data_IF_759586779933
#
_entry.id   IF_759586779933
#
_cell.length_a   1.000
_cell.length_b   1.000
_cell.length_c   1.000
_cell.angle_alpha   90.00
_cell.angle_beta   90.00
_cell.angle_gamma   90.00
#
_symmetry.space_group_name_H-M   'P 1'
#
loop_
_entity.id
_entity.type
_entity.pdbx_description
1 polymer ?
#
# COMPACT_ATOMS: atom_id res chain seq x y z
N UNK A 1 -14.69 13.58 4.98
CA UNK A 1 -13.71 14.14 6.00
C UNK A 1 -13.86 13.97 7.08
N UNK A 2 -13.28 13.15 7.57
CA UNK A 2 -13.35 12.57 9.20
C UNK A 2 -12.61 13.79 10.42
N UNK A 3 -13.56 14.71 11.36
CA UNK A 3 -13.23 15.75 12.27
C UNK A 3 -12.80 14.77 13.59
N UNK A 4 -12.05 14.93 13.92
CA UNK A 4 -11.71 15.31 15.21
C UNK A 4 -11.55 16.17 15.96
N UNK A 5 -12.19 16.44 17.17
CA UNK A 5 -12.52 17.44 18.02
C UNK A 5 -12.13 17.33 19.53
N UNK A 6 -11.19 18.02 20.26
CA UNK A 6 -11.51 17.92 21.99
C UNK A 6 -12.31 17.56 22.72
N UNK A 7 -13.28 16.73 22.90
CA UNK A 7 -14.37 17.08 23.98
C UNK A 7 -13.71 17.03 25.06
N UNK A 8 -13.42 18.11 26.30
CA UNK A 8 -12.79 18.71 27.42
C UNK A 8 -13.64 18.42 28.90
N UNK A 9 -15.07 17.88 28.07
CA UNK A 9 -16.52 17.89 29.17
C UNK A 9 -17.07 17.16 28.61
N UNK A 10 -17.01 15.83 28.28
CA UNK A 10 -17.61 14.82 27.90
C UNK A 10 -18.79 14.72 28.49
N UNK A 11 -19.08 14.67 29.91
CA UNK A 11 -19.91 14.14 30.27
C UNK A 11 -21.26 15.59 31.10
N UNK A 12 -20.63 17.05 30.18
CA UNK A 12 -21.82 17.98 30.63
C UNK A 12 -23.13 17.84 30.32
N UNK A 13 -23.76 18.30 30.39
CA UNK A 13 -25.24 18.40 29.69
C UNK A 13 -25.55 19.87 29.08
N UNK A 14 -26.13 19.06 27.59
CA UNK A 14 -26.25 19.93 27.05
C UNK A 14 -26.64 21.57 27.03
N UNK A 15 -25.83 22.44 27.10
CA UNK A 15 -26.19 24.27 27.55
C UNK A 15 -25.63 24.80 28.62
N UNK A 16 -24.93 23.44 29.44
CA UNK A 16 -23.58 24.15 30.33
C UNK A 16 -22.87 24.95 29.31
N UNK A 17 -22.78 26.13 30.66
CA UNK A 17 -21.50 27.43 30.20
C UNK A 17 -19.95 27.17 30.33
N UNK A 18 -20.15 26.71 31.51
CA UNK A 18 -18.52 26.65 32.24
C UNK A 18 -18.22 25.76 32.15
N UNK A 19 -16.90 24.86 31.40
CA UNK A 19 -16.37 24.17 31.81
C UNK A 19 -15.74 23.55 33.02
N UNK A 20 -15.14 22.53 33.04
CA UNK A 20 -14.58 21.62 34.71
C UNK A 20 -13.11 22.55 34.45
N UNK A 21 -12.63 22.66 33.53
CA UNK A 21 -11.40 23.54 32.97
C UNK A 21 -11.38 24.74 33.36
N UNK A 22 -12.07 25.48 33.35
CA UNK A 22 -12.11 26.81 34.53
C UNK A 22 -11.83 26.68 35.79
N UNK A 23 -12.34 25.43 36.10
CA UNK A 23 -12.47 25.25 37.81
C UNK A 23 -11.27 24.99 37.84
N UNK A 24 -10.67 24.10 37.46
CA UNK A 24 -8.91 23.61 37.71
C UNK A 24 -7.95 24.91 37.33
N UNK A 25 -8.13 25.80 36.63
CA UNK A 25 -7.35 26.96 36.35
C UNK A 25 -7.88 27.88 37.94
N UNK A 26 -9.28 28.30 38.12
CA UNK A 26 -9.14 28.79 39.22
C UNK A 26 -8.45 28.26 40.39
N UNK A 27 -8.35 26.89 40.48
CA UNK A 27 -7.83 26.35 42.07
C UNK A 27 -6.72 26.69 41.40
N UNK A 28 -5.91 26.34 40.47
CA UNK A 28 -4.58 26.17 40.29
C UNK A 28 -3.73 27.93 40.80
N UNK A 29 -4.62 28.63 40.19
CA UNK A 29 -4.63 30.24 40.64
C UNK A 29 -5.11 30.65 42.34
N UNK A 30 -5.32 29.82 42.62
CA UNK A 30 -6.11 30.13 43.83
C UNK A 30 -6.81 30.58 44.17
N UNK A 31 -7.96 31.57 43.05
CA UNK A 31 -8.85 32.45 42.83
C UNK A 31 -10.04 31.80 44.12
N UNK A 32 -10.63 32.40 44.72
CA UNK A 32 -11.26 32.41 45.90
C UNK A 32 -12.97 33.32 45.50
N UNK A 33 -13.80 33.46 45.24
CA UNK A 33 -15.08 34.08 44.72
C UNK A 33 -15.70 34.09 46.23
N UNK A 34 -15.74 35.72 46.37
CA UNK A 34 -16.59 35.80 47.84
C UNK A 34 -17.20 37.23 47.64
N UNK A 35 -17.54 37.35 46.11
CA UNK A 35 -18.29 38.66 46.04
C UNK A 35 -17.18 39.95 45.92
N UNK A 36 -16.51 40.27 46.07
CA UNK A 36 -15.26 41.18 45.53
C UNK A 36 -15.58 41.96 44.18
N UNK A 37 -15.39 43.22 43.96
CA UNK A 37 -15.62 43.83 43.05
C UNK A 37 -15.03 43.42 41.72
N UNK A 38 -13.63 42.61 42.06
CA UNK A 38 -13.45 41.73 41.45
C UNK A 38 -13.30 40.66 39.92
N UNK A 39 -14.44 39.98 41.07
CA UNK A 39 -14.72 38.55 41.15
C UNK A 39 -15.12 38.01 39.44
N UNK A 40 -16.09 39.00 39.14
CA UNK A 40 -16.70 38.81 37.83
C UNK A 40 -15.72 39.22 36.69
N UNK A 41 -14.79 40.17 37.13
CA UNK A 41 -13.36 40.42 36.21
C UNK A 41 -12.66 39.12 35.84
N UNK A 42 -12.33 38.29 37.18
CA UNK A 42 -11.58 37.01 37.22
C UNK A 42 -12.44 36.12 36.43
N UNK A 43 -13.24 35.73 37.52
CA UNK A 43 -13.88 35.02 36.31
C UNK A 43 -13.65 34.79 34.67
N UNK A 44 -14.07 36.16 34.22
CA UNK A 44 -14.49 36.31 32.72
C UNK A 44 -12.73 35.72 32.26
N UNK A 45 -11.73 36.39 33.08
CA UNK A 45 -9.99 35.86 32.54
C UNK A 45 -10.18 34.33 32.51
N UNK A 46 -10.25 33.99 33.56
CA UNK A 46 -10.61 32.52 33.81
C UNK A 46 -11.26 31.77 32.42
N UNK A 47 -12.29 32.23 32.10
CA UNK A 47 -13.51 32.02 30.73
C UNK A 47 -12.13 32.17 29.94
N UNK A 48 -11.49 32.87 29.71
CA UNK A 48 -11.18 32.97 28.36
C UNK A 48 -9.69 32.64 28.37
N UNK A 49 -9.03 32.51 29.15
CA UNK A 49 -7.79 31.58 29.21
C UNK A 49 -8.09 30.32 29.13
N UNK A 50 -9.21 29.36 29.56
CA UNK A 50 -9.29 28.68 28.84
C UNK A 50 -9.77 28.59 27.55
N UNK A 51 -10.61 29.35 26.67
CA UNK A 51 -11.43 29.12 25.88
C UNK A 51 -10.79 29.36 24.65
N UNK A 52 -9.56 30.71 24.86
CA UNK A 52 -8.82 30.76 24.04
C UNK A 52 -7.67 30.76 23.91
N UNK A 53 -7.06 30.26 25.29
CA UNK A 53 -5.37 29.62 25.34
C UNK A 53 -5.52 28.40 25.37
N UNK A 54 -6.07 27.78 27.03
CA UNK A 54 -5.21 26.60 27.32
C UNK A 54 -6.16 25.39 26.39
N UNK A 55 -7.03 25.73 26.22
CA UNK A 55 -8.26 24.46 24.91
C UNK A 55 -7.60 24.52 23.70
N UNK A 56 -7.19 25.19 23.06
CA UNK A 56 -6.66 25.49 21.85
C UNK A 56 -5.24 25.25 21.72
N UNK A 57 -4.38 25.16 22.88
CA UNK A 57 -2.88 24.82 22.67
C UNK A 57 -2.97 23.58 23.00
N UNK A 58 -3.78 22.83 24.40
CA UNK A 58 -3.57 21.32 24.21
C UNK A 58 -4.58 20.65 23.27
N UNK A 59 -5.75 21.44 22.83
CA UNK A 59 -6.25 20.66 21.43
C UNK A 59 -4.96 20.40 20.41
N UNK A 60 -3.81 21.82 20.02
CA UNK A 60 -3.36 21.40 18.89
C UNK A 60 -2.13 20.29 19.40
N UNK A 61 -1.47 20.27 20.72
CA UNK A 61 -0.52 19.44 20.98
C UNK A 61 -1.09 18.16 21.12
N UNK A 62 -2.35 17.92 21.91
CA UNK A 62 -2.90 16.47 21.76
C UNK A 62 -3.51 15.81 20.59
N UNK A 63 -3.49 16.80 19.55
CA UNK A 63 -4.05 16.21 18.25
C UNK A 63 -2.54 15.87 18.07
N UNK A 64 -1.43 16.35 17.44
CA UNK A 64 -0.06 16.19 17.54
C UNK A 64 0.31 15.29 17.99
N UNK A 65 0.34 14.99 19.24
CA UNK A 65 0.50 13.28 19.95
C UNK A 65 -0.78 12.35 19.47
N UNK A 66 -1.59 12.47 18.97
CA UNK A 66 -2.23 11.57 18.48
C UNK A 66 -2.09 11.01 17.03
N UNK A 67 -1.54 11.81 16.16
CA UNK A 67 -1.43 12.01 15.07
C UNK A 67 0.08 10.90 14.39
N UNK A 68 0.65 11.38 15.83
CA UNK A 68 2.22 11.30 15.62
C UNK A 68 2.14 9.75 16.13
N UNK A 69 1.50 8.73 17.15
CA UNK A 69 1.02 7.85 17.25
C UNK A 69 0.56 6.71 16.74
N UNK A 70 -0.36 7.70 15.78
CA UNK A 70 -1.05 7.28 14.88
C UNK A 70 -0.20 6.72 13.38
N UNK A 71 0.68 7.47 13.24
CA UNK A 71 1.39 7.07 12.26
C UNK A 71 2.47 5.96 12.42
N UNK A 72 2.95 6.34 13.62
CA UNK A 72 4.04 4.99 14.17
C UNK A 72 3.28 3.83 13.80
N UNK A 73 2.34 3.57 14.63
CA UNK A 73 1.66 2.75 14.39
C UNK A 73 1.15 2.00 12.81
N UNK A 74 1.41 3.05 11.89
CA UNK A 74 0.77 2.69 10.64
C UNK A 74 1.94 2.44 9.99
N UNK A 75 3.15 3.02 10.30
CA UNK A 75 4.47 2.60 9.67
C UNK A 75 5.06 1.24 10.20
N UNK A 76 4.75 0.68 11.61
CA UNK A 76 5.07 -0.64 12.03
C UNK A 76 4.12 -1.44 11.52
N UNK A 77 2.87 -1.28 10.75
CA UNK A 77 2.03 -2.68 10.17
C UNK A 77 2.76 -2.21 8.66
N UNK A 78 3.46 -0.94 7.55
CA UNK A 78 3.57 -1.05 6.74
C UNK A 78 5.46 -1.99 6.77
N UNK A 79 6.25 -2.15 7.91
CA UNK A 79 7.01 -2.57 7.84
C UNK A 79 6.89 -4.25 8.04
N UNK A 80 6.09 -4.52 8.54
CA UNK A 80 5.56 -6.47 8.86
C UNK A 80 4.88 -6.66 7.71
N UNK A 81 4.21 -5.45 7.05
CA UNK A 81 3.66 -6.24 5.47
C UNK A 81 4.72 -6.14 4.56
N UNK A 82 5.70 -5.01 4.46
CA UNK A 82 7.16 -5.20 3.37
C UNK A 82 7.58 -6.41 3.80
N UNK A 83 8.42 -6.65 5.07
CA UNK A 83 8.77 -7.78 5.89
C UNK A 83 8.16 -9.21 4.99
N UNK A 84 7.25 -9.51 5.37
CA UNK A 84 6.34 -10.14 5.12
C UNK A 84 6.05 -10.67 3.35
N UNK A 85 6.12 -9.74 2.64
CA UNK A 85 6.51 -9.83 0.87
C UNK A 85 8.19 -10.25 0.60
N UNK A 86 9.14 -10.01 1.66
CA UNK A 86 9.66 -10.24 1.51
C UNK A 86 10.84 -11.47 1.67
N UNK A 87 10.03 -12.05 2.77
CA UNK A 87 10.40 -12.98 3.44
C UNK A 87 9.32 -14.23 2.73
N UNK A 88 8.63 -13.50 1.55
CA UNK A 88 7.52 -14.97 1.28
C UNK A 88 8.70 -15.87 -0.02
N UNK A 89 7.96 -17.58 0.53
CA UNK A 89 8.76 -18.11 -0.08
C UNK A 89 9.34 -18.61 -1.65
N UNK A 90 10.70 -18.64 -1.92
CA UNK A 90 10.72 -18.84 -3.69
C UNK A 90 10.35 -19.82 -3.76
N UNK A 91 9.34 -20.13 -5.19
CA UNK A 91 9.23 -20.92 -6.30
C UNK A 91 10.49 -21.46 -6.69
N UNK A 92 11.28 -20.79 -6.49
CA UNK A 92 12.83 -21.46 -7.01
C UNK A 92 12.74 -21.34 -8.61
N UNK A 93 14.28 -21.59 -9.28
CA UNK A 93 14.52 -21.84 -10.62
C UNK A 93 13.68 -22.44 -11.04
N UNK A 94 12.51 -22.00 -11.84
CA UNK A 94 11.67 -22.86 -12.88
C UNK A 94 11.18 -21.87 -14.12
N UNK A 95 10.66 -22.36 -15.07
CA UNK A 95 10.38 -21.37 -15.86
C UNK A 95 9.11 -20.70 -15.74
N UNK A 96 8.53 -19.39 -15.73
CA UNK A 96 7.94 -18.90 -15.44
C UNK A 96 7.22 -17.81 -16.20
N UNK A 97 5.97 -17.74 -16.42
CA UNK A 97 5.15 -17.01 -17.29
C UNK A 97 4.70 -15.76 -16.17
N UNK A 98 4.84 -14.89 -16.42
CA UNK A 98 3.79 -13.61 -15.75
C UNK A 98 3.13 -12.82 -15.92
N UNK A 99 1.66 -12.73 -15.62
CA UNK A 99 0.98 -11.99 -16.30
C UNK A 99 0.41 -11.11 -15.66
N UNK A 100 0.04 -9.86 -16.13
CA UNK A 100 -0.18 -8.62 -15.41
C UNK A 100 -1.38 -8.16 -16.10
N UNK A 101 -2.43 -8.28 -15.24
CA UNK A 101 -4.16 -7.89 -16.03
C UNK A 101 -4.44 -6.64 -15.94
N UNK A 102 -4.95 -6.62 -17.24
CA UNK A 102 -5.62 -5.85 -17.71
C UNK A 102 -7.01 -5.78 -18.42
N UNK A 103 -8.03 -4.59 -18.25
CA UNK A 103 -9.19 -4.90 -18.77
C UNK A 103 -9.04 -4.50 -20.24
N UNK A 104 -8.98 -3.25 -20.59
CA UNK A 104 -9.10 -2.41 -21.87
C UNK A 104 -7.78 -2.04 -22.48
N UNK A 105 -6.74 -2.49 -21.50
CA UNK A 105 -5.28 -1.78 -21.82
C UNK A 105 -4.60 -3.79 -22.35
N UNK A 106 -5.93 -4.65 -21.88
CA UNK A 106 -5.07 -6.54 -22.08
C UNK A 106 -4.32 -6.11 -20.99
N UNK A 107 -4.26 -8.10 -21.05
CA UNK A 107 -2.99 -8.52 -20.01
C UNK A 107 -1.83 -8.77 -20.68
N UNK A 108 -0.25 -7.88 -20.30
CA UNK A 108 0.63 -7.88 -20.30
C UNK A 108 1.27 -9.52 -19.93
N UNK A 109 1.77 -10.25 -20.77
CA UNK A 109 2.60 -11.61 -20.46
C UNK A 109 3.96 -11.32 -20.74
N UNK A 110 4.50 -11.89 -20.02
CA UNK A 110 6.35 -12.28 -19.91
C UNK A 110 6.66 -13.55 -19.47
N UNK A 111 7.59 -14.05 -20.44
CA UNK A 111 8.27 -15.33 -20.30
C UNK A 111 9.44 -15.41 -19.61
N UNK A 112 10.05 -16.41 -18.62
CA UNK A 112 11.22 -16.13 -18.47
C UNK A 112 11.38 -17.11 -18.28
N UNK A 113 12.80 -17.75 -18.28
CA UNK A 113 13.49 -19.35 -17.94
C UNK A 113 13.75 -19.38 -16.25
N UNK A 114 14.46 -20.73 -16.06
CA UNK A 114 15.06 -20.68 -14.53
C UNK A 114 15.92 -19.61 -14.01
N UNK A 115 16.47 -18.95 -15.05
CA UNK A 115 17.59 -18.11 -14.80
C UNK A 115 17.20 -16.41 -14.38
N UNK A 116 15.93 -16.16 -14.92
CA UNK A 116 15.01 -15.08 -14.85
C UNK A 116 15.41 -14.39 -16.15
N UNK A 117 15.94 -14.88 -16.57
CA UNK A 117 16.09 -14.27 -18.23
C UNK A 117 14.77 -14.38 -19.23
N UNK A 118 14.57 -12.84 -19.65
CA UNK A 118 13.78 -12.91 -20.93
C UNK A 118 13.42 -13.74 -21.69
N UNK A 119 12.51 -14.44 -21.84
CA UNK A 119 12.58 -15.39 -23.73
C UNK A 119 11.52 -14.74 -24.33
N UNK A 120 10.25 -14.07 -23.96
CA UNK A 120 9.34 -13.63 -24.92
C UNK A 120 8.59 -12.81 -24.11
N UNK A 121 7.47 -12.15 -24.90
CA UNK A 121 6.49 -11.10 -24.23
C UNK A 121 4.91 -11.12 -25.27
N UNK A 122 4.00 -10.76 -24.72
CA UNK A 122 2.96 -10.55 -25.23
C UNK A 122 1.68 -9.68 -24.60
N UNK A 123 1.00 -8.95 -25.69
CA UNK A 123 -0.20 -8.60 -25.13
C UNK A 123 -1.28 -9.18 -25.34
N UNK A 124 -2.35 -9.75 -24.71
CA UNK A 124 -3.56 -10.49 -24.68
C UNK A 124 -4.18 -9.35 -24.56
N UNK A 125 -5.98 -10.09 -25.28
CA UNK A 125 -6.90 -9.22 -24.80
C UNK A 125 -8.07 -10.37 -24.51
N UNK A 126 -8.19 -11.55 -23.14
CA UNK A 126 -9.19 -12.31 -22.45
C UNK A 126 -10.47 -11.45 -22.00
N UNK A 127 -10.50 -10.27 -22.17
CA UNK A 127 -11.39 -9.70 -21.42
C UNK A 127 -12.19 -8.94 -22.24
N UNK A 128 -11.91 -8.60 -23.74
CA UNK A 128 -12.39 -7.82 -24.34
C UNK A 128 -13.21 -8.35 -25.65
N UNK A 129 -13.50 -9.48 -25.94
CA UNK A 129 -14.02 -10.49 -26.91
C UNK A 129 -12.83 -11.19 -27.54
N UNK A 130 -11.45 -11.07 -27.51
CA UNK A 130 -10.37 -11.90 -28.08
C UNK A 130 -9.62 -13.07 -27.16
N UNK A 131 -11.00 -13.50 -26.68
CA UNK A 131 -11.00 -14.60 -25.60
C UNK A 131 -9.91 -15.78 -26.17
N UNK A 132 -10.23 -16.31 -27.45
CA UNK A 132 -9.92 -17.60 -28.03
C UNK A 132 -8.42 -17.14 -28.74
N UNK A 133 -8.35 -16.22 -29.11
CA UNK A 133 -6.71 -15.63 -29.65
C UNK A 133 -5.91 -15.57 -28.52
N UNK A 134 -6.76 -14.97 -27.02
CA UNK A 134 -5.44 -14.57 -26.28
C UNK A 134 -5.41 -16.48 -25.54
N UNK A 135 -6.12 -16.99 -25.94
CA UNK A 135 -5.89 -18.77 -25.37
C UNK A 135 -4.87 -19.61 -26.21
N UNK A 136 -5.22 -19.43 -27.24
CA UNK A 136 -4.04 -19.83 -28.58
C UNK A 136 -2.24 -19.33 -28.45
N UNK A 137 -2.31 -18.09 -27.75
CA UNK A 137 -1.07 -17.24 -27.50
C UNK A 137 -0.65 -17.40 -26.17
N UNK A 138 -1.29 -17.88 -25.21
CA UNK A 138 -1.04 -18.81 -24.02
C UNK A 138 -0.33 -19.89 -24.04
N UNK A 139 -1.21 -20.91 -24.83
CA UNK A 139 -1.00 -22.11 -24.73
C UNK A 139 0.38 -22.05 -25.57
N UNK A 140 0.60 -21.55 -26.73
CA UNK A 140 1.74 -21.69 -27.66
C UNK A 140 2.93 -20.97 -26.82
N UNK A 141 2.74 -20.23 -26.02
CA UNK A 141 3.86 -19.30 -24.94
C UNK A 141 4.42 -20.86 -23.64
N UNK A 142 3.29 -21.33 -23.47
CA UNK A 142 3.59 -22.64 -22.27
C UNK A 142 4.34 -23.56 -23.14
N UNK A 143 3.68 -24.10 -24.27
CA UNK A 143 4.42 -25.30 -24.66
C UNK A 143 5.58 -24.95 -25.70
N UNK A 144 5.81 -23.58 -25.79
CA UNK A 144 7.19 -23.18 -26.45
C UNK A 144 8.17 -22.91 -25.42
N UNK A 145 8.32 -22.76 -24.07
CA UNK A 145 9.22 -22.18 -23.17
C UNK A 145 9.10 -23.39 -22.27
N UNK A 146 8.10 -24.31 -22.41
CA UNK A 146 7.80 -25.18 -21.09
C UNK A 146 8.08 -24.64 -19.69
N UNK A 147 6.75 -23.67 -19.89
CA UNK A 147 6.48 -23.15 -18.96
C UNK A 147 5.78 -24.25 -17.73
N UNK A 148 6.37 -23.96 -16.52
CA UNK A 148 6.20 -24.62 -15.19
C UNK A 148 5.05 -23.67 -14.06
N UNK A 149 5.04 -22.71 -14.08
CA UNK A 149 4.41 -21.64 -13.35
C UNK A 149 3.72 -20.00 -13.93
N UNK A 150 2.61 -20.07 -13.74
CA UNK A 150 2.10 -18.81 -14.20
C UNK A 150 1.87 -17.69 -12.99
N UNK A 151 3.01 -16.68 -12.94
CA UNK A 151 2.55 -15.61 -11.35
C UNK A 151 1.65 -14.60 -12.45
N UNK A 152 0.74 -14.22 -11.28
CA UNK A 152 -0.65 -13.61 -11.83
C UNK A 152 -0.63 -12.07 -10.85
N UNK A 153 -0.29 -10.76 -11.51
CA UNK A 153 -0.63 -9.94 -10.51
C UNK A 153 -1.95 -9.67 -9.58
N UNK A 154 -1.98 -9.34 -8.63
CA UNK A 154 -3.19 -9.87 -7.67
C UNK A 154 -4.05 -7.97 -7.86
N UNK A 155 -3.35 -7.00 -9.15
CA UNK A 155 -4.44 -5.74 -9.23
C UNK A 155 -5.68 -5.89 -10.33
N UNK A 156 -5.91 -5.11 -10.87
CA UNK A 156 -7.06 -4.59 -11.45
C UNK A 156 -7.20 -6.17 -12.52
N UNK A 157 -8.49 -6.65 -12.41
CA UNK A 157 -9.05 -7.94 -13.30
C UNK A 157 -8.14 -8.96 -12.96
N UNK A 158 -7.49 -8.91 -11.72
CA UNK A 158 -6.91 -10.42 -11.54
C UNK A 158 -7.36 -11.61 -11.27
N UNK A 159 -8.82 -11.47 -11.15
CA UNK A 159 -9.66 -12.66 -10.80
C UNK A 159 -10.12 -13.24 -11.95
N UNK A 160 -10.22 -12.40 -13.03
CA UNK A 160 -10.56 -12.70 -14.35
C UNK A 160 -9.54 -13.60 -15.07
N UNK A 161 -8.32 -12.66 -14.56
CA UNK A 161 -7.24 -13.06 -15.49
C UNK A 161 -6.62 -14.91 -15.39
N UNK A 162 -6.58 -14.82 -13.83
CA UNK A 162 -6.78 -16.50 -12.73
C UNK A 162 -8.07 -17.40 -13.24
N UNK A 163 -8.93 -17.22 -13.75
CA UNK A 163 -10.42 -17.62 -14.14
C UNK A 163 -9.94 -18.28 -15.40
N UNK A 164 -9.23 -16.99 -16.60
CA UNK A 164 -8.94 -17.33 -17.99
C UNK A 164 -7.74 -18.14 -18.06
N UNK A 165 -6.30 -18.07 -17.06
CA UNK A 165 -5.30 -19.08 -17.08
C UNK A 165 -5.50 -20.50 -16.48
N UNK A 166 -6.42 -20.80 -15.42
CA UNK A 166 -6.97 -21.77 -15.10
C UNK A 166 -7.44 -22.72 -16.37
N UNK A 167 -8.65 -21.97 -16.92
CA UNK A 167 -9.29 -22.38 -18.20
C UNK A 167 -8.41 -23.28 -19.14
N UNK A 168 -7.58 -22.26 -19.40
CA UNK A 168 -5.75 -22.69 -20.69
C UNK A 168 -5.64 -23.90 -19.99
N UNK A 169 -5.04 -23.79 -18.75
CA UNK A 169 -4.20 -24.95 -18.16
C UNK A 169 -5.18 -26.27 -17.93
N UNK A 170 -6.46 -26.00 -18.01
CA UNK A 170 -7.81 -27.62 -18.69
C UNK A 170 -7.53 -28.54 -19.23
N UNK A 171 -6.77 -27.70 -20.49
CA UNK A 171 -6.70 -28.16 -22.19
C UNK A 171 -5.47 -29.09 -21.86
N UNK A 172 -4.31 -28.40 -21.54
CA UNK A 172 -3.41 -28.90 -21.57
C UNK A 172 -3.18 -30.49 -20.97
N UNK A 173 -2.38 -31.29 -21.24
CA UNK A 173 -2.87 -32.73 -21.07
C UNK A 173 -1.77 -33.28 -20.41
N UNK A 174 -0.38 -32.90 -20.68
CA UNK A 174 0.76 -32.75 -19.89
C UNK A 174 1.61 -32.16 -19.29
N UNK A 175 2.26 -31.79 -18.55
CA UNK A 175 3.27 -30.57 -17.97
C UNK A 175 2.06 -29.17 -17.52
N UNK A 176 1.59 -29.41 -17.00
CA UNK A 176 0.25 -28.31 -16.34
C UNK A 176 1.49 -27.21 -15.50
N UNK A 177 1.12 -25.77 -15.74
CA UNK A 177 1.79 -25.04 -15.09
C UNK A 177 0.96 -24.41 -13.80
N UNK A 178 1.58 -24.27 -12.96
CA UNK A 178 0.96 -24.12 -11.90
C UNK A 178 0.69 -22.23 -11.79
N UNK A 179 -0.71 -22.04 -11.11
CA UNK A 179 -0.81 -20.99 -11.27
C UNK A 179 -0.68 -19.93 -10.15
N UNK A 180 0.22 -19.07 -9.78
CA UNK A 180 0.25 -18.43 -8.56
C UNK A 180 -0.13 -16.80 -8.57
N UNK A 181 -0.85 -16.35 -7.50
CA UNK A 181 -1.05 -15.31 -7.13
C UNK A 181 0.04 -14.20 -6.43
N UNK A 182 0.36 -13.50 -7.03
CA UNK A 182 1.15 -12.20 -6.51
C UNK A 182 1.21 -11.17 -6.89
N UNK A 183 1.81 -10.45 -5.82
CA UNK A 183 2.06 -9.28 -5.05
C UNK A 183 2.84 -8.03 -6.64
N UNK A 184 1.65 -7.27 -7.38
CA UNK A 184 1.96 -6.45 -7.56
C UNK A 184 2.78 -5.13 -7.47
N UNK A 185 2.66 -4.98 -6.10
CA UNK A 185 2.84 -3.99 -5.49
C UNK A 185 4.45 -3.20 -6.34
N UNK A 186 4.31 -2.12 -6.94
CA UNK A 186 5.96 -1.57 -7.29
C UNK A 186 6.08 -1.91 -8.21
N UNK A 187 4.98 -2.58 -9.16
CA UNK A 187 5.62 -3.12 -10.54
C UNK A 187 5.33 -1.72 -11.20
N UNK A 188 4.65 -0.90 -11.41
CA UNK A 188 4.30 0.36 -11.82
C UNK A 188 5.63 1.00 -12.07
N UNK A 189 6.16 1.08 -10.87
CA UNK A 189 6.95 1.98 -10.13
C UNK A 189 8.52 1.64 -10.94
N UNK A 190 8.66 0.38 -10.90
CA UNK A 190 9.59 -0.28 -11.34
C UNK A 190 9.81 -0.35 -12.66
N UNK A 191 8.60 -0.69 -13.21
CA UNK A 191 8.59 -0.46 -15.06
C UNK A 191 9.03 1.03 -15.31
N UNK A 192 8.59 1.80 -14.64
CA UNK A 192 9.00 3.44 -15.43
C UNK A 192 10.54 4.11 -14.59
N UNK A 193 10.90 3.07 -14.36
CA UNK A 193 12.27 3.23 -13.52
C UNK A 193 13.50 3.03 -14.46
N UNK A 194 14.37 4.29 -14.47
CA UNK A 194 15.84 4.33 -15.04
C UNK A 194 16.54 2.40 -14.98
N UNK A 195 16.78 1.89 -13.84
CA UNK A 195 16.70 0.99 -13.62
C UNK A 195 16.17 -0.35 -14.82
N UNK A 196 15.52 -0.46 -14.86
CA UNK A 196 14.17 -1.06 -15.54
C UNK A 196 14.34 -0.57 -17.26
N UNK A 197 14.85 0.60 -17.08
CA UNK A 197 15.09 1.09 -18.98
C UNK A 197 15.98 0.65 -18.97
N UNK A 198 17.44 0.23 -18.17
CA UNK A 198 18.68 0.16 -18.51
C UNK A 198 18.31 -1.69 -18.56
N UNK A 199 17.71 -2.78 -17.96
CA UNK A 199 17.89 -3.44 -17.83
C UNK A 199 16.92 -4.02 -19.63
N UNK A 200 15.66 -3.59 -19.83
CA UNK A 200 15.02 -3.80 -21.13
C UNK A 200 14.80 -2.51 -21.83
N UNK A 201 15.74 -2.19 -22.36
CA UNK A 201 15.85 -0.39 -23.42
C UNK A 201 14.57 -0.77 -24.95
N UNK A 202 14.78 -1.91 -25.19
CA UNK A 202 13.84 -2.14 -26.18
C UNK A 202 12.75 -2.93 -26.13
N UNK A 203 12.09 -3.07 -24.52
CA UNK A 203 10.85 -3.01 -23.82
C UNK A 203 9.90 -1.96 -23.70
N UNK A 204 8.87 -2.27 -24.08
CA UNK A 204 7.72 -0.99 -23.69
C UNK A 204 7.53 -1.39 -21.88
N UNK A 205 7.09 0.05 -21.58
CA UNK A 205 7.48 0.20 -20.31
C UNK A 205 6.35 -0.22 -19.73
N UNK A 206 4.75 -1.28 -20.61
CA UNK A 206 4.02 -2.07 -19.96
C UNK A 206 4.30 -3.51 -19.48
N UNK A 207 5.19 -3.34 -20.32
CA UNK A 207 5.62 -4.94 -20.36
C UNK A 207 6.39 -5.71 -19.33
N UNK A 208 7.37 -4.58 -19.19
CA UNK A 208 8.46 -4.58 -17.91
C UNK A 208 7.70 -4.71 -16.47
N UNK A 209 6.43 -4.41 -16.43
CA UNK A 209 5.78 -4.63 -15.21
C UNK A 209 5.58 -6.43 -15.24
N UNK A 210 5.13 -7.14 -16.20
CA UNK A 210 5.19 -8.96 -16.41
C UNK A 210 6.08 -9.00 -15.99
N UNK A 211 7.81 -8.83 -16.38
CA UNK A 211 8.56 -9.40 -16.20
C UNK A 211 8.56 -9.20 -14.83
N UNK A 212 8.87 -7.93 -14.10
CA UNK A 212 8.78 -8.19 -12.11
C UNK A 212 7.85 -9.27 -11.40
N UNK A 213 6.49 -9.53 -12.27
CA UNK A 213 5.24 -10.49 -11.33
C UNK A 213 5.71 -11.70 -12.33
N UNK A 214 6.56 -12.20 -12.99
CA UNK A 214 7.51 -13.42 -13.36
C UNK A 214 7.93 -13.77 -12.49
N UNK A 215 9.36 -12.66 -12.21
CA UNK A 215 10.73 -12.60 -11.34
C UNK A 215 10.43 -13.02 -10.24
N UNK A 216 9.37 -11.87 -9.61
CA UNK A 216 9.05 -12.52 -7.55
C UNK A 216 8.30 -13.66 -7.81
N UNK A 217 7.82 -14.61 -8.41
CA UNK A 217 7.54 -15.53 -8.01
C UNK A 217 8.80 -16.66 -8.07
N UNK A 218 9.68 -16.24 -8.63
CA UNK A 218 10.91 -17.10 -8.71
C UNK A 218 12.07 -16.76 -7.26
N UNK A 219 12.13 -15.50 -6.88
CA UNK A 219 12.79 -15.35 -5.78
C UNK A 219 12.17 -13.51 -5.33
N UNK A 220 11.13 -13.62 -4.71
CA UNK A 220 10.70 -12.06 -4.05
C UNK A 220 11.83 -11.53 -3.69
N UNK A 221 12.56 -11.64 -2.75
CA UNK A 221 13.13 -10.67 -2.56
C UNK A 221 14.50 -9.98 -3.26
N UNK A 222 14.72 -10.85 -4.19
CA UNK A 222 16.07 -10.39 -4.55
C UNK A 222 15.17 -9.65 -6.30
N UNK A 223 13.84 -9.75 -6.59
CA UNK A 223 13.35 -8.76 -7.40
C UNK A 223 12.78 -7.51 -6.71
N UNK A 224 12.47 -7.46 -5.50
CA UNK A 224 11.94 -6.26 -4.81
C UNK A 224 12.69 -5.06 -4.07
N UNK A 225 14.14 -5.86 -4.47
CA UNK A 225 15.05 -4.90 -4.10
C UNK A 225 15.29 -4.12 -4.78
N UNK A 226 15.09 -4.33 -5.79
CA UNK A 226 15.11 -3.41 -7.44
C UNK A 226 14.36 -1.99 -7.32
N UNK A 227 13.60 -1.94 -6.09
CA UNK A 227 12.58 -0.73 -6.24
C UNK A 227 12.87 -0.40 -4.70
N UNK A 228 12.21 1.28 -5.00
CA UNK A 228 12.53 2.22 -3.16
C UNK A 228 11.65 1.53 -2.75
N UNK A 229 11.76 1.23 -1.47
CA UNK A 229 10.71 0.21 -0.36
C UNK A 229 9.86 1.37 -0.40
N UNK A 230 9.74 2.30 -0.12
CA UNK A 230 8.92 3.30 0.33
C UNK A 230 7.74 3.69 -1.39
N UNK A 231 8.16 2.81 -2.47
CA UNK A 231 7.53 2.98 -3.44
C UNK A 231 6.89 1.44 -3.50
N UNK A 232 7.10 0.45 -2.60
CA UNK A 232 6.31 -1.00 -2.64
C UNK A 232 4.93 -0.44 -1.57
N UNK A 233 3.95 -0.46 -2.74
CA UNK A 233 2.39 -0.24 -1.77
C UNK A 233 2.36 -1.43 -0.42
N UNK A 234 2.44 -1.01 0.41
CA UNK A 234 2.01 -2.04 2.01
C UNK A 234 1.42 -1.63 2.72
N UNK A 235 0.61 -0.66 2.30
CA UNK A 235 -0.95 -0.28 3.03
C UNK A 235 -1.42 0.81 2.74
N UNK A 236 -2.61 1.56 2.82
CA UNK A 236 -3.47 2.12 2.20
C UNK A 236 -3.43 3.57 2.01
N UNK A 237 -2.99 4.18 3.39
CA UNK A 237 -2.46 5.18 3.94
C UNK A 237 -0.82 5.45 4.04
N UNK A 238 -0.15 4.73 3.02
CA UNK A 238 1.09 4.66 3.29
C UNK A 238 1.79 6.47 2.69
N UNK A 239 0.89 6.96 1.47
CA UNK A 239 1.13 8.25 1.58
C UNK A 239 1.39 9.49 2.02
N UNK A 240 0.19 9.22 3.32
CA UNK A 240 -0.41 10.05 4.10
C UNK A 240 0.47 10.18 5.33
N UNK A 241 1.31 9.30 5.27
CA UNK A 241 1.99 9.41 6.93
C UNK A 241 3.25 10.15 6.34
N UNK A 242 3.98 10.29 7.35
CA UNK A 242 5.55 11.65 7.37
C UNK A 242 6.18 10.61 6.66
N UNK A 243 6.69 10.90 5.26
CA UNK A 243 7.63 10.37 4.39
C UNK A 243 9.25 9.89 5.07
N UNK A 244 9.46 11.15 5.93
CA UNK A 244 10.71 10.96 6.35
C UNK A 244 11.04 9.71 7.28
N UNK A 245 9.91 9.20 7.94
CA UNK A 245 9.66 8.43 9.53
C UNK A 245 9.35 6.65 8.03
N UNK A 246 8.95 6.84 7.39
CA UNK A 246 9.33 5.17 6.44
C UNK A 246 10.28 5.31 6.35
N UNK A 247 10.67 3.74 6.86
CA UNK A 247 11.98 3.43 6.55
C UNK A 247 12.94 3.40 5.53
N UNK A 248 13.97 4.57 5.48
CA UNK A 248 14.75 4.70 4.53
C UNK A 248 15.86 4.05 3.72
N UNK A 249 16.00 2.85 5.24
CA UNK A 249 17.28 2.04 5.31
C UNK A 249 17.68 1.05 6.70
N UNK A 250 16.52 0.33 6.79
CA UNK A 250 16.13 -0.27 8.76
C UNK A 250 16.74 -1.82 8.17
N UNK A 251 17.29 -1.92 6.88
CA UNK A 251 17.54 -3.57 7.05
C UNK A 251 19.25 -3.72 7.29
N UNK A 252 19.90 -3.22 7.85
CA UNK A 252 21.44 -3.89 8.89
C UNK A 252 20.77 -4.65 9.52
#
# INVERSE_FOLDING_TARGET
MLSLSLNADPTAEEGTKSSHCEEIIREHLGVIFNNQPADKWREQVIAWTWKIKAALHLETELMATLCEKAEEEAIDVFARNLSALLMAAPAGARNTMGLDPGLRTGVKVAVVDNTGKLLDTATIYPHTGREAEAQLAIFSLIKQHNVELIAIGNGTASRETERFAKAVIKEIKENKPQTVVVSEAGASVYSASEFAANEFPNLDVSLRGAVSIARRLQDPLAELVKIEPKAIGVGQYQHDVNQSNLPVNSMR
#
